data_IF_065161263040
#
_entry.id   IF_065161263040
#
_cell.length_a   1.000
_cell.length_b   1.000
_cell.length_c   1.000
_cell.angle_alpha   90.00
_cell.angle_beta   90.00
_cell.angle_gamma   90.00
#
_symmetry.space_group_name_H-M   'P 1'
#
loop_
_entity.id
_entity.type
_entity.pdbx_description
1 polymer ?
#
# COMPACT_ATOMS: atom_id res chain seq x y z
N UNK A 1 -27.92 8.55 1.19
CA UNK A 1 -27.61 6.64 0.69
C UNK A 1 -26.05 6.25 0.05
N UNK A 2 -25.85 5.37 -0.30
CA UNK A 2 -24.27 5.25 -0.76
C UNK A 2 -24.42 4.87 -2.19
N UNK A 3 -25.40 5.06 -3.01
CA UNK A 3 -25.48 5.69 -3.89
C UNK A 3 -25.79 6.64 -4.83
N UNK A 4 -25.11 7.64 -3.80
CA UNK A 4 -25.08 9.39 -4.18
C UNK A 4 -23.74 9.83 -4.58
N UNK A 5 -23.49 10.57 -5.53
CA UNK A 5 -21.84 11.10 -6.08
C UNK A 5 -21.24 11.51 -5.43
N UNK A 6 -21.59 11.91 -4.17
CA UNK A 6 -20.32 12.49 -3.40
C UNK A 6 -19.89 11.29 -2.48
N UNK A 7 -20.45 9.91 -2.36
CA UNK A 7 -20.14 8.58 -1.79
C UNK A 7 -18.93 7.82 -2.32
N UNK A 8 -18.81 8.37 -4.56
CA UNK A 8 -18.54 7.61 -5.09
C UNK A 8 -16.82 8.26 -5.79
N UNK A 9 -17.34 9.83 -6.24
CA UNK A 9 -16.51 10.92 -6.65
C UNK A 9 -16.07 11.46 -6.21
N UNK A 10 -14.34 11.79 -6.43
CA UNK A 10 -13.86 12.30 -4.97
C UNK A 10 -14.40 14.32 -5.14
N UNK A 11 -14.23 14.45 -3.98
CA UNK A 11 -15.08 15.80 -4.25
C UNK A 11 -14.21 16.85 -3.12
N UNK A 12 -13.49 17.43 -4.06
CA UNK A 12 -12.33 18.85 -3.33
C UNK A 12 -13.71 20.50 -2.59
N UNK A 13 -13.69 20.07 -1.41
CA UNK A 13 -14.47 21.00 -0.41
C UNK A 13 -14.49 20.53 0.70
N UNK A 14 -15.20 21.60 1.41
CA UNK A 14 -15.86 21.22 3.01
C UNK A 14 -16.87 20.46 2.98
N UNK A 15 -16.99 19.21 2.57
CA UNK A 15 -18.29 18.33 2.42
C UNK A 15 -17.77 16.76 2.86
N UNK A 16 -17.93 16.23 4.14
CA UNK A 16 -18.05 15.50 4.97
C UNK A 16 -18.77 14.82 5.09
N UNK A 17 -19.13 13.26 3.83
CA UNK A 17 -20.30 12.66 4.10
C UNK A 17 -20.31 11.46 5.25
N UNK A 18 -21.35 11.37 5.97
CA UNK A 18 -21.18 10.11 7.02
C UNK A 18 -22.67 9.49 7.28
N UNK A 19 -21.94 7.98 7.16
CA UNK A 19 -23.03 7.42 6.99
C UNK A 19 -23.06 5.82 8.71
N UNK A 20 -23.59 5.76 9.23
CA UNK A 20 -24.14 4.82 9.90
C UNK A 20 -23.89 3.37 9.70
N UNK A 21 -23.15 2.65 10.34
CA UNK A 21 -23.37 1.48 10.26
C UNK A 21 -23.48 0.12 11.42
N UNK A 22 -24.32 -0.77 10.73
CA UNK A 22 -24.50 -1.92 11.98
C UNK A 22 -23.21 -2.93 12.98
N UNK A 23 -22.55 -2.91 11.68
CA UNK A 23 -21.17 -3.40 12.63
C UNK A 23 -19.58 -3.41 11.61
N UNK A 24 -18.70 -3.22 12.08
CA UNK A 24 -17.07 -3.38 11.28
C UNK A 24 -17.13 -4.34 9.72
N UNK A 25 -17.72 -4.95 9.87
CA UNK A 25 -17.91 -6.24 8.38
C UNK A 25 -18.55 -4.51 7.18
N UNK A 26 -20.02 -4.06 7.41
CA UNK A 26 -20.29 -3.35 6.78
C UNK A 26 -19.12 -2.27 6.31
N UNK A 27 -19.02 -1.76 7.37
CA UNK A 27 -18.15 -0.51 7.46
C UNK A 27 -16.87 -0.72 6.63
N UNK A 28 -15.99 -1.89 6.79
CA UNK A 28 -14.80 -2.09 5.83
C UNK A 28 -16.00 -2.48 4.65
N UNK A 29 -17.11 -2.85 4.22
CA UNK A 29 -17.52 -3.51 2.64
C UNK A 29 -17.44 -2.05 2.44
N UNK A 30 -18.21 -1.22 2.90
CA UNK A 30 -18.28 0.50 2.22
C UNK A 30 -16.85 1.50 1.90
N UNK A 31 -16.17 1.32 3.07
CA UNK A 31 -14.68 1.67 2.80
C UNK A 31 -14.11 1.19 1.61
N UNK A 32 -13.98 0.15 1.29
CA UNK A 32 -13.43 -0.48 -0.18
C UNK A 32 -14.68 -0.68 -1.23
N UNK A 33 -15.68 -0.45 -0.82
CA UNK A 33 -16.34 0.24 -2.00
C UNK A 33 -16.28 0.90 -3.13
N UNK A 34 -14.89 2.27 -3.25
CA UNK A 34 -14.69 2.64 -4.00
C UNK A 34 -13.51 2.57 -4.60
N UNK A 35 -13.31 3.44 -5.75
CA UNK A 35 -12.22 3.55 -6.78
C UNK A 35 -10.94 3.55 -6.51
N UNK A 36 -10.93 4.37 -5.27
CA UNK A 36 -10.01 5.07 -4.80
C UNK A 36 -9.31 4.14 -3.16
N UNK A 37 -8.37 3.89 -2.48
CA UNK A 37 -7.42 3.53 -1.88
C UNK A 37 -5.80 4.65 -1.47
N UNK A 38 -6.02 5.67 -1.05
CA UNK A 38 -4.91 6.27 -0.62
C UNK A 38 -4.90 6.06 0.62
N UNK A 39 -5.62 6.49 1.75
CA UNK A 39 -5.36 6.77 3.11
C UNK A 39 -6.66 6.66 3.95
N UNK A 40 -6.84 5.78 5.51
CA UNK A 40 -7.98 5.89 6.10
C UNK A 40 -7.26 5.87 7.16
N UNK A 41 -8.57 5.89 8.20
CA UNK A 41 -8.33 6.43 9.66
C UNK A 41 -9.39 5.14 10.60
N UNK A 42 -9.12 4.37 11.46
CA UNK A 42 -9.62 3.79 12.53
C UNK A 42 -9.98 4.24 13.61
N UNK A 43 -11.04 4.29 13.91
CA UNK A 43 -11.11 4.95 15.54
C UNK A 43 -11.41 3.29 16.30
N UNK A 44 -11.10 3.38 17.88
CA UNK A 44 -11.17 2.22 18.69
C UNK A 44 -10.56 1.78 19.90
N UNK A 45 -10.93 0.69 20.11
CA UNK A 45 -9.58 0.11 21.08
C UNK A 45 -8.59 -0.68 19.98
N UNK A 46 -7.33 -0.51 20.41
CA UNK A 46 -6.30 -0.77 19.85
C UNK A 46 -5.88 -2.04 18.94
N UNK A 47 -6.72 -3.07 19.70
CA UNK A 47 -6.28 -4.58 18.94
C UNK A 47 -7.64 -4.44 17.68
N UNK A 48 -9.02 -4.14 18.07
CA UNK A 48 -10.27 -4.01 17.16
C UNK A 48 -9.75 -3.20 16.13
N UNK A 49 -9.25 -1.81 16.12
CA UNK A 49 -8.86 -0.75 15.43
C UNK A 49 -7.50 -1.36 14.44
N UNK A 50 -6.87 -2.28 14.89
CA UNK A 50 -5.60 -3.09 14.16
C UNK A 50 -6.33 -3.89 13.10
N UNK A 51 -6.82 -4.82 13.71
CA UNK A 51 -7.92 -5.91 12.92
C UNK A 51 -8.69 -5.26 11.68
N UNK A 52 -9.25 -4.34 12.25
CA UNK A 52 -10.40 -3.66 10.78
C UNK A 52 -9.76 -3.22 10.04
N UNK A 53 -8.69 -2.31 10.23
CA UNK A 53 -7.53 -1.25 9.49
C UNK A 53 -6.61 -2.76 8.38
N UNK A 54 -6.67 -3.47 8.81
CA UNK A 54 -5.62 -4.62 8.22
C UNK A 54 -6.86 -4.63 6.83
N UNK A 55 -8.18 -4.90 6.78
CA UNK A 55 -9.03 -5.33 6.06
C UNK A 55 -9.62 -4.03 4.91
N UNK A 56 -8.98 -2.65 5.40
CA UNK A 56 -9.05 -1.51 4.90
C UNK A 56 -8.22 -1.57 3.38
N UNK A 57 -8.56 -1.52 2.46
CA UNK A 57 -7.94 -1.32 0.55
C UNK A 57 -7.40 -0.21 0.41
N UNK A 58 -6.54 0.35 1.26
CA UNK A 58 -5.94 1.78 1.60
C UNK A 58 -4.19 1.47 1.79
N UNK A 59 -3.27 2.40 1.08
CA UNK A 59 -1.81 2.52 0.58
C UNK A 59 -1.91 3.22 2.34
N UNK A 60 -2.28 3.52 3.54
CA UNK A 60 -2.15 3.83 4.48
C UNK A 60 -2.78 3.89 5.44
N UNK A 61 -2.81 3.42 6.72
CA UNK A 61 -4.18 3.72 7.52
C UNK A 61 -3.86 4.20 9.12
N UNK A 62 -4.43 4.90 9.38
CA UNK A 62 -4.12 5.58 10.92
C UNK A 62 -4.75 5.09 11.70
N UNK A 63 -4.59 4.81 12.91
CA UNK A 63 -5.12 4.21 14.21
C UNK A 63 -5.57 5.11 15.12
N UNK A 64 -6.29 5.45 15.66
CA UNK A 64 -6.91 6.65 16.64
C UNK A 64 -6.60 8.16 16.24
N UNK A 65 -6.05 8.11 15.15
CA UNK A 65 -5.21 9.49 14.35
C UNK A 65 -6.04 9.76 12.90
N UNK A 66 -6.72 10.59 12.45
CA UNK A 66 -6.68 10.94 10.97
C UNK A 66 -5.37 11.69 10.59
N UNK A 67 -4.50 12.08 11.12
CA UNK A 67 -3.35 13.42 10.45
C UNK A 67 -2.30 12.25 10.25
N UNK A 68 -1.53 10.90 10.69
CA UNK A 68 -1.00 10.47 11.22
C UNK A 68 -0.30 10.38 9.04
N UNK A 69 -1.30 9.97 8.62
CA UNK A 69 -0.86 9.49 7.48
C UNK A 69 -0.04 10.57 6.50
N UNK A 70 -0.46 11.83 7.20
CA UNK A 70 0.38 12.79 6.57
C UNK A 70 1.52 13.67 6.74
N UNK A 71 1.98 13.09 8.17
CA UNK A 71 2.73 13.37 9.11
C UNK A 71 4.29 12.87 9.45
N UNK A 72 3.49 11.36 9.36
CA UNK A 72 4.59 10.06 9.37
C UNK A 72 5.61 10.04 7.84
N UNK A 73 6.65 10.16 7.99
CA UNK A 73 7.23 10.00 6.53
C UNK A 73 8.28 8.62 6.76
N UNK A 74 8.23 8.16 8.21
CA UNK A 74 9.66 6.93 8.36
C UNK A 74 8.75 5.45 7.54
N UNK A 75 7.71 5.56 7.18
CA UNK A 75 6.72 4.78 6.42
C UNK A 75 6.83 4.57 4.82
N UNK A 76 7.57 3.94 4.18
CA UNK A 76 6.55 3.93 2.99
C UNK A 76 5.49 3.72 3.01
N UNK A 77 4.64 4.73 2.05
CA UNK A 77 2.99 4.87 1.81
C UNK A 77 2.43 4.65 0.32
N UNK A 78 1.75 3.56 0.05
CA UNK A 78 1.43 3.27 -0.97
C UNK A 78 -0.03 3.86 -1.52
N UNK A 79 0.10 4.44 -2.91
CA UNK A 79 -1.75 4.58 -2.98
C UNK A 79 -1.87 3.10 -3.98
N UNK A 80 -3.35 2.95 -3.34
CA UNK A 80 -3.76 1.76 -4.34
C UNK A 80 -4.99 2.34 -5.08
N UNK A 81 -5.53 1.31 -5.84
CA UNK A 81 -6.72 1.53 -6.75
C UNK A 81 -6.68 2.42 -7.59
N UNK A 82 -7.02 3.31 -8.01
CA UNK A 82 -6.87 5.07 -8.86
C UNK A 82 -6.58 6.05 -8.01
N UNK A 83 -6.02 6.21 -7.01
CA UNK A 83 -5.38 6.83 -6.37
C UNK A 83 -4.01 7.17 -6.78
N UNK A 84 -3.56 6.05 -6.93
CA UNK A 84 -2.17 6.47 -7.57
C UNK A 84 -1.02 5.43 -8.04
N UNK A 85 0.10 5.32 -8.64
CA UNK A 85 0.73 4.22 -9.34
C UNK A 85 1.77 3.76 -8.10
N UNK A 86 1.67 3.19 -6.79
CA UNK A 86 3.03 3.02 -6.44
C UNK A 86 3.01 4.26 -5.30
N UNK A 87 4.55 3.76 -4.40
CA UNK A 87 4.14 4.41 -3.20
C UNK A 87 5.10 6.32 -3.25
N UNK A 88 4.45 6.61 -1.98
CA UNK A 88 4.52 8.07 -1.86
C UNK A 88 6.40 8.51 -1.99
N UNK A 89 6.08 9.66 -2.37
CA UNK A 89 7.01 10.42 -2.36
C UNK A 89 8.02 10.87 -1.70
N UNK A 90 7.54 11.24 -0.35
CA UNK A 90 7.98 11.41 0.74
C UNK A 90 8.90 10.69 1.68
N UNK A 91 9.76 11.48 3.03
CA UNK A 91 10.46 10.55 3.26
C UNK A 91 11.91 10.19 2.89
N UNK A 92 12.92 9.16 3.40
CA UNK A 92 13.78 9.10 3.03
C UNK A 92 14.20 8.15 1.47
N UNK A 93 13.01 7.11 1.60
CA UNK A 93 12.84 6.44 0.47
C UNK A 93 12.32 6.79 -0.58
N UNK A 94 11.90 8.25 -0.72
CA UNK A 94 11.03 8.72 -1.59
C UNK A 94 12.63 8.73 -2.84
N UNK A 95 14.07 9.29 -2.90
CA UNK A 95 14.66 9.41 -3.71
C UNK A 95 15.31 7.70 -4.29
N UNK A 96 14.61 7.19 -4.04
CA UNK A 96 15.00 5.48 -4.17
C UNK A 96 13.95 5.71 -5.62
N UNK A 97 13.17 6.10 -6.27
CA UNK A 97 12.17 6.26 -7.57
C UNK A 97 13.00 6.53 -8.32
N UNK A 98 14.04 7.82 -8.07
CA UNK A 98 14.88 8.54 -9.04
C UNK A 98 15.74 7.88 -9.28
N UNK A 99 16.29 6.47 -8.58
CA UNK A 99 17.15 5.77 -9.00
C UNK A 99 16.92 4.61 -9.66
N UNK A 100 17.84 3.73 -10.50
CA UNK A 100 18.04 2.82 -11.03
C UNK A 100 19.07 1.74 -10.28
N UNK A 101 18.47 0.91 -9.63
CA UNK A 101 19.24 -0.37 -8.94
C UNK A 101 19.41 -0.78 -9.74
N UNK A 102 20.89 -1.64 -9.34
CA UNK A 102 21.72 -2.44 -10.48
C UNK A 102 22.42 -3.45 -9.12
N UNK A 103 22.03 -4.52 -9.66
CA UNK A 103 23.24 -5.86 -9.16
C UNK A 103 24.72 -5.80 -9.52
N UNK A 104 25.35 -6.13 -8.98
CA UNK A 104 26.47 -6.62 -9.78
C UNK A 104 27.29 -7.77 -8.60
N UNK A 105 27.28 -8.93 -9.68
CA UNK A 105 27.00 -10.30 -9.04
C UNK A 105 28.33 -11.20 -9.81
N UNK A 106 29.21 -10.89 -8.63
CA UNK A 106 31.14 -11.77 -9.07
C UNK A 106 31.20 -12.95 -8.53
N UNK A 107 31.36 -13.83 -9.07
CA UNK A 107 31.99 -15.26 -9.27
C UNK A 107 33.16 -15.58 -8.78
N UNK A 108 33.80 -15.11 -7.29
CA UNK A 108 34.49 -15.18 -7.05
C UNK A 108 35.41 -16.37 -6.59
N UNK A 109 34.69 -17.91 -6.98
CA UNK A 109 35.42 -19.31 -7.22
C UNK A 109 35.67 -19.59 -8.71
N UNK A 110 36.70 -19.88 -8.43
CA UNK A 110 37.05 -20.61 -10.40
C UNK A 110 36.59 -22.07 -10.31
N UNK A 111 35.15 -22.44 -9.27
CA UNK A 111 34.49 -23.50 -9.16
C UNK A 111 33.18 -23.87 -10.50
N UNK A 112 33.96 -24.88 -11.28
CA UNK A 112 32.26 -24.70 -12.35
C UNK A 112 31.33 -25.10 -11.59
N UNK A 113 30.06 -24.00 -12.23
CA UNK A 113 28.75 -24.13 -11.75
C UNK A 113 27.90 -25.03 -12.07
N UNK A 114 27.37 -26.05 -11.70
CA UNK A 114 26.39 -27.10 -12.35
C UNK A 114 25.07 -26.92 -13.44
N UNK A 115 25.46 -25.45 -12.80
CA UNK A 115 23.63 -24.76 -13.76
C UNK A 115 24.50 -24.28 -15.34
N UNK A 116 25.55 -24.12 -15.16
CA UNK A 116 26.32 -23.67 -16.79
C UNK A 116 26.51 -25.24 -17.58
N UNK A 117 25.73 -25.42 -18.28
CA UNK A 117 25.88 -26.39 -19.50
C UNK A 117 25.81 -27.81 -18.94
N UNK A 118 26.00 -28.53 -18.98
CA UNK A 118 26.08 -30.17 -18.95
C UNK A 118 27.32 -30.41 -19.99
N UNK A 119 28.17 -30.08 -19.42
CA UNK A 119 29.92 -30.17 -20.15
C UNK A 119 30.74 -31.43 -19.97
N UNK A 120 29.53 -32.62 -19.85
CA UNK A 120 30.07 -33.54 -19.47
C UNK A 120 30.31 -34.75 -20.80
N UNK A 121 30.00 -34.22 -21.99
CA UNK A 121 29.35 -35.18 -23.13
C UNK A 121 30.24 -33.97 -24.79
N UNK A 122 31.22 -33.58 -24.17
CA UNK A 122 31.80 -33.01 -25.40
C UNK A 122 33.43 -33.65 -25.78
N UNK A 123 33.49 -34.81 -25.42
CA UNK A 123 34.52 -35.77 -25.59
C UNK A 123 34.03 -37.38 -25.87
N UNK A 124 33.05 -37.52 -26.99
CA UNK A 124 33.29 -38.74 -27.36
C UNK A 124 33.33 -38.11 -28.70
#
# INVERSE_FOLDING_TARGET
>A
TADMKIMTEETFGPVLPVMSIANAEEGIALANGTEFGLSGAVFGPRVRAIEVAKQIDGGAISINDAALTAIVHDGEKQAFKNSGLGPSRMGDVSITRFRRKRVLIENVTEQHNPWWFPATNLHD
#
